data_IF_374480830977
#
_entry.id   IF_374480830977
#
_cell.length_a   1.000
_cell.length_b   1.000
_cell.length_c   1.000
_cell.angle_alpha   90.00
_cell.angle_beta   90.00
_cell.angle_gamma   90.00
#
_symmetry.space_group_name_H-M   'P 1'
#
loop_
_entity.id
_entity.type
_entity.pdbx_description
1 polymer ?
#
# COMPACT_ATOMS: atom_id res chain seq x y z
N UNK A 1 2.21 -8.26 36.07
CA UNK A 1 2.72 -7.56 34.97
C UNK A 1 1.57 -7.72 33.69
N UNK A 2 0.73 -8.18 33.56
CA UNK A 2 -0.33 -7.90 32.28
C UNK A 2 -1.83 -7.64 32.28
N UNK A 3 -1.80 -7.16 33.95
CA UNK A 3 -3.14 -6.25 33.98
C UNK A 3 -3.23 -5.00 33.58
N UNK A 4 -1.99 -3.80 33.91
CA UNK A 4 -1.50 -2.69 33.91
C UNK A 4 -1.60 -2.38 32.12
N UNK A 5 -1.13 -3.17 31.12
CA UNK A 5 -1.46 -2.86 29.90
C UNK A 5 -2.45 -2.80 29.30
N UNK A 6 -3.95 -3.31 29.90
CA UNK A 6 -5.12 -3.45 29.28
C UNK A 6 -5.52 -2.46 29.75
N UNK A 7 -5.75 -1.64 31.30
CA UNK A 7 -6.38 -0.31 31.48
C UNK A 7 -5.77 0.84 30.83
N UNK A 8 -4.46 0.64 30.31
CA UNK A 8 -4.16 1.95 29.28
C UNK A 8 -5.05 2.09 27.93
N UNK A 9 -5.36 0.94 27.31
CA UNK A 9 -5.79 1.07 26.15
C UNK A 9 -7.30 1.43 25.90
N UNK A 10 -8.01 1.44 27.57
CA UNK A 10 -9.45 1.72 27.14
C UNK A 10 -10.06 3.25 27.31
N UNK A 11 -8.78 4.15 27.78
CA UNK A 11 -8.62 5.57 27.64
C UNK A 11 -8.85 6.00 26.06
N UNK A 12 -8.17 4.99 25.20
CA UNK A 12 -9.04 6.10 23.71
C UNK A 12 -9.99 5.51 23.14
N UNK A 13 -10.88 5.99 23.32
CA UNK A 13 -12.19 6.01 22.45
C UNK A 13 -11.87 5.56 20.93
N UNK A 14 -11.65 4.63 20.87
CA UNK A 14 -10.72 3.73 19.23
C UNK A 14 -12.22 3.59 18.65
N UNK A 15 -12.96 4.45 17.28
CA UNK A 15 -14.56 4.73 17.03
C UNK A 15 -14.10 3.34 16.00
N UNK A 16 -15.40 2.51 15.74
CA UNK A 16 -16.06 1.59 15.22
C UNK A 16 -15.26 0.89 14.07
N UNK A 17 -14.42 1.28 13.39
CA UNK A 17 -13.62 1.07 12.35
C UNK A 17 -11.86 1.26 12.60
N UNK A 18 -11.91 1.37 13.60
CA UNK A 18 -10.35 1.67 13.68
C UNK A 18 -9.92 0.15 14.71
N UNK A 19 -9.68 -0.65 13.36
CA UNK A 19 -9.05 -1.61 13.61
C UNK A 19 -7.57 -1.32 13.93
N UNK A 20 -7.20 -1.83 15.18
CA UNK A 20 -5.65 -2.29 16.21
C UNK A 20 -5.38 -3.49 15.81
N UNK A 21 -5.61 -4.11 15.01
CA UNK A 21 -5.01 -5.53 14.50
C UNK A 21 -4.15 -5.01 13.40
N UNK A 22 -3.34 -5.74 13.46
CA UNK A 22 -2.13 -5.42 11.86
C UNK A 22 -2.33 -6.94 11.47
N UNK A 23 -2.92 -6.01 10.08
CA UNK A 23 -4.01 -7.39 8.84
C UNK A 23 -2.78 -6.34 7.63
N UNK A 24 -1.93 -6.77 7.07
CA UNK A 24 -1.16 -6.18 5.72
C UNK A 24 -1.78 -6.64 4.41
N UNK A 25 -2.08 -7.71 4.15
CA UNK A 25 -3.24 -8.29 3.03
C UNK A 25 -4.72 -7.32 3.26
N UNK A 26 -5.29 -7.43 4.58
CA UNK A 26 -6.65 -6.24 4.61
C UNK A 26 -6.34 -4.99 4.00
N UNK A 27 -5.31 -4.79 4.67
CA UNK A 27 -4.28 -3.26 4.57
C UNK A 27 -4.49 -2.87 3.28
N UNK A 28 -3.82 -4.28 2.79
CA UNK A 28 -3.61 -3.58 0.48
C UNK A 28 -5.22 -3.83 0.36
N UNK A 29 -5.86 -4.55 0.45
CA UNK A 29 -7.19 -4.72 -0.19
C UNK A 29 -8.11 -3.35 -0.14
N UNK A 30 -8.35 -3.06 1.09
CA UNK A 30 -8.86 -1.11 1.60
C UNK A 30 -7.78 -0.67 0.98
N UNK A 31 -6.52 -0.48 1.21
CA UNK A 31 -6.20 0.52 0.21
C UNK A 31 -6.18 0.55 -1.43
N UNK A 32 -6.06 -0.50 -2.13
CA UNK A 32 -6.26 -0.72 -3.62
C UNK A 32 -8.22 -0.83 -3.91
N UNK A 33 -8.66 -1.16 -3.01
CA UNK A 33 -10.64 -0.55 -3.39
C UNK A 33 -10.48 0.66 -3.29
N UNK A 34 -9.81 1.85 -2.44
CA UNK A 34 -9.79 3.37 -2.43
C UNK A 34 -9.02 3.79 -4.15
N UNK A 35 -7.91 3.20 -3.91
CA UNK A 35 -7.52 3.75 -5.28
C UNK A 35 -8.39 3.73 -6.62
N UNK A 36 -8.89 2.26 -6.87
CA UNK A 36 -10.01 2.07 -7.79
C UNK A 36 -11.17 3.06 -7.56
N UNK A 37 -11.80 3.62 -6.88
CA UNK A 37 -12.72 4.50 -6.90
C UNK A 37 -13.72 3.48 -6.19
N UNK A 38 -13.75 2.72 -5.26
CA UNK A 38 -14.99 1.63 -4.35
C UNK A 38 -13.78 1.37 -2.84
N UNK A 39 -14.23 2.76 -2.43
CA UNK A 39 -13.78 2.33 -1.00
C UNK A 39 -14.85 1.61 -0.45
N UNK A 40 -14.14 0.18 0.30
CA UNK A 40 -14.80 -0.58 1.04
C UNK A 40 -14.23 -0.93 2.75
N UNK A 41 -15.24 -1.14 3.34
CA UNK A 41 -14.87 -0.78 4.77
C UNK A 41 -14.03 -2.54 4.90
N UNK A 42 -13.13 -2.46 6.17
CA UNK A 42 -12.66 -3.51 6.20
C UNK A 42 -13.59 -4.33 7.09
N UNK A 43 -14.65 -4.39 7.55
CA UNK A 43 -15.63 -5.34 7.97
C UNK A 43 -16.33 -5.90 7.12
N UNK A 44 -16.73 -4.93 5.84
CA UNK A 44 -17.27 -5.54 4.79
C UNK A 44 -16.36 -6.63 3.58
N UNK A 45 -14.90 -6.68 3.89
CA UNK A 45 -13.89 -7.09 3.31
C UNK A 45 -13.70 -8.60 3.96
N UNK A 46 -13.80 -8.48 5.25
CA UNK A 46 -13.65 -9.91 6.73
C UNK A 46 -14.68 -10.69 6.61
N UNK A 47 -16.02 -10.08 6.19
CA UNK A 47 -17.56 -10.85 6.67
C UNK A 47 -17.45 -11.96 6.11
N UNK A 48 -17.61 -12.83 6.84
CA UNK A 48 -17.97 -14.26 6.79
C UNK A 48 -16.83 -14.91 6.24
N UNK A 49 -15.52 -14.72 6.28
CA UNK A 49 -14.10 -15.54 6.10
C UNK A 49 -13.50 -15.95 7.54
N UNK A 50 -12.62 -17.38 7.51
CA UNK A 50 -12.58 -18.16 8.66
C UNK A 50 -11.06 -17.41 8.71
N UNK A 51 -11.05 -16.39 9.26
CA UNK A 51 -9.93 -15.72 9.65
C UNK A 51 -8.76 -16.44 10.75
N UNK A 52 -7.75 -16.11 10.79
CA UNK A 52 -6.51 -16.95 11.65
C UNK A 52 -6.22 -15.83 12.32
N UNK A 53 -6.17 -15.49 13.81
CA UNK A 53 -5.90 -15.48 14.57
C UNK A 53 -5.82 -13.57 14.18
N UNK A 54 -7.29 -13.50 13.60
CA UNK A 54 -7.95 -12.17 13.47
C UNK A 54 -7.65 -11.56 12.29
N UNK A 55 -6.80 -12.24 11.11
CA UNK A 55 -6.22 -11.71 10.06
C UNK A 55 -6.39 -12.49 8.61
N UNK A 56 -6.15 -12.20 7.74
CA UNK A 56 -6.47 -12.53 6.79
C UNK A 56 -4.63 -13.73 6.34
N UNK A 57 -5.15 -14.81 5.83
CA UNK A 57 -3.90 -15.48 5.08
C UNK A 57 -4.43 -15.43 3.70
N UNK A 58 -3.18 -15.99 3.10
CA UNK A 58 -2.80 -15.52 1.62
C UNK A 58 -3.68 -16.71 0.64
N UNK A 59 -4.41 -17.31 1.26
CA UNK A 59 -5.35 -18.26 0.83
C UNK A 59 -6.48 -17.54 1.10
N UNK A 60 -7.04 -16.98 1.78
CA UNK A 60 -8.41 -16.08 1.93
C UNK A 60 -8.37 -14.80 0.71
N UNK A 61 -6.99 -14.01 0.60
CA UNK A 61 -6.92 -13.10 0.03
C UNK A 61 -8.01 -13.12 -1.48
N UNK A 62 -7.95 -13.80 -2.49
CA UNK A 62 -9.13 -14.36 -3.81
C UNK A 62 -10.39 -13.92 -2.68
N UNK A 63 -10.73 -14.57 -2.09
CA UNK A 63 -12.25 -14.11 -1.95
C UNK A 63 -12.53 -13.13 -0.86
N UNK A 64 -11.25 -12.41 0.31
CA UNK A 64 -11.25 -11.40 0.26
C UNK A 64 -11.67 -9.88 -0.67
N UNK A 65 -10.34 -9.88 -1.63
CA UNK A 65 -10.19 -8.94 -3.03
C UNK A 65 -11.54 -8.96 -4.01
N UNK A 66 -12.30 -10.12 -3.69
CA UNK A 66 -13.39 -10.17 -4.71
C UNK A 66 -14.72 -9.24 -3.96
N UNK A 67 -14.56 -8.95 -2.57
CA UNK A 67 -15.73 -8.00 -2.00
C UNK A 67 -15.44 -6.75 -2.35
N UNK A 68 -14.21 -6.52 -2.45
CA UNK A 68 -13.78 -4.98 -2.86
C UNK A 68 -14.30 -4.88 -3.90
N UNK A 69 -14.48 -5.24 -5.07
CA UNK A 69 -14.54 -5.57 -6.56
C UNK A 69 -13.18 -5.55 -6.95
N UNK A 70 -12.26 -6.42 -6.76
CA UNK A 70 -11.29 -6.67 -7.27
C UNK A 70 -10.89 -8.36 -7.76
N UNK A 71 -9.96 -8.64 -8.67
CA UNK A 71 -10.06 -9.80 -9.13
C UNK A 71 -8.24 -9.90 -8.56
N UNK A 72 -7.84 -11.11 -8.17
CA UNK A 72 -6.43 -11.63 -7.52
C UNK A 72 -6.26 -12.71 -7.85
N UNK A 73 -4.67 -12.73 -7.80
CA UNK A 73 -3.97 -13.72 -8.25
C UNK A 73 -2.72 -13.99 -7.46
N UNK A 74 -2.12 -15.14 -6.85
CA UNK A 74 -1.22 -15.13 -6.07
C UNK A 74 -0.05 -16.23 -6.86
N UNK A 75 0.98 -15.44 -7.45
CA UNK A 75 2.03 -16.17 -7.98
C UNK A 75 3.17 -16.43 -7.15
N UNK A 76 4.34 -17.20 -7.46
CA UNK A 76 5.30 -17.46 -7.16
C UNK A 76 6.46 -16.99 -8.59
N UNK A 77 7.11 -16.13 -8.24
CA UNK A 77 7.96 -15.52 -9.27
C UNK A 77 9.00 -14.73 -8.45
N UNK A 78 10.17 -14.19 -9.00
CA UNK A 78 11.01 -13.45 -8.58
C UNK A 78 10.69 -12.15 -9.04
N UNK A 79 11.35 -10.95 -8.14
CA UNK A 79 10.97 -9.69 -8.57
C UNK A 79 11.47 -9.47 -10.02
N UNK A 80 12.10 -9.73 -10.69
CA UNK A 80 12.68 -9.30 -11.76
C UNK A 80 12.13 -9.39 -13.15
N UNK A 81 10.58 -10.45 -12.56
CA UNK A 81 9.64 -11.16 -13.81
C UNK A 81 8.78 -9.81 -13.86
N UNK A 82 8.34 -9.11 -12.66
CA UNK A 82 7.68 -8.07 -12.49
C UNK A 82 8.07 -7.29 -13.55
N UNK A 83 6.95 -6.58 -14.39
CA UNK A 83 6.82 -5.17 -15.36
C UNK A 83 5.52 -4.20 -15.10
N UNK A 84 6.24 -3.58 -16.03
CA UNK A 84 5.39 -1.90 -15.24
C UNK A 84 3.65 -2.25 -15.71
N UNK A 85 3.35 -3.24 -16.87
CA UNK A 85 2.05 -3.55 -17.35
C UNK A 85 1.64 -4.54 -15.91
N UNK A 86 1.98 -5.29 -15.35
CA UNK A 86 1.12 -5.94 -14.34
C UNK A 86 1.28 -5.43 -13.25
N UNK A 87 1.47 -3.77 -13.24
CA UNK A 87 0.67 -3.46 -11.48
C UNK A 87 -0.47 -3.21 -11.78
N UNK A 88 -1.12 -2.48 -9.93
CA UNK A 88 -0.38 -2.46 -9.04
C UNK A 88 -0.18 -3.80 -8.99
N UNK A 89 0.77 -4.69 -7.59
CA UNK A 89 1.17 -6.10 -7.51
C UNK A 89 1.39 -5.95 -5.72
N UNK A 90 0.95 -6.82 -4.99
CA UNK A 90 1.31 -7.17 -3.94
C UNK A 90 2.57 -7.93 -3.55
N UNK A 91 3.55 -7.72 -2.56
CA UNK A 91 4.83 -8.01 -2.54
C UNK A 91 4.53 -8.45 -1.18
N UNK A 92 4.90 -10.08 -0.74
CA UNK A 92 4.58 -10.74 0.02
C UNK A 92 6.45 -10.48 0.52
N UNK A 93 6.38 -10.06 1.77
CA UNK A 93 7.43 -9.79 2.49
C UNK A 93 7.82 -10.93 4.15
N UNK A 94 8.95 -11.34 4.33
CA UNK A 94 9.12 -11.70 5.62
C UNK A 94 8.61 -10.99 6.71
N UNK A 95 8.25 -12.07 7.56
CA UNK A 95 7.55 -11.80 9.01
C UNK A 95 5.93 -11.16 8.89
N UNK A 96 5.67 -12.00 7.88
CA UNK A 96 4.05 -11.88 7.71
C UNK A 96 3.94 -10.18 7.06
N UNK A 97 4.80 -9.61 6.82
CA UNK A 97 4.14 -8.09 5.73
C UNK A 97 3.98 -8.30 4.41
N UNK A 98 3.39 -7.01 3.94
CA UNK A 98 3.64 -7.13 2.33
C UNK A 98 3.75 -5.43 2.18
N UNK A 99 3.57 -5.31 1.04
CA UNK A 99 3.76 -3.99 0.08
C UNK A 99 2.94 -3.61 -0.82
N UNK A 100 2.51 -2.98 -1.26
CA UNK A 100 2.20 -2.42 -2.72
C UNK A 100 3.61 -1.47 -3.74
N UNK A 101 4.01 -2.71 -5.03
CA UNK A 101 4.30 -2.41 -5.29
C UNK A 101 3.57 -1.85 -6.65
N UNK A 102 3.91 -0.31 -7.20
CA UNK A 102 3.30 0.52 -7.55
C UNK A 102 4.01 1.28 -9.04
N UNK A 103 5.25 1.16 -9.15
CA UNK A 103 6.40 1.51 -9.80
C UNK A 103 7.56 0.76 -10.24
N UNK A 104 8.12 0.21 -11.35
CA UNK A 104 9.65 -0.59 -11.17
C UNK A 104 10.14 0.18 -12.73
N UNK A 105 11.50 0.81 -11.62
CA UNK A 105 12.00 1.31 -12.85
C UNK A 105 13.55 0.43 -12.78
N UNK A 106 13.61 0.04 -14.15
CA UNK A 106 14.56 -1.05 -14.71
C UNK A 106 16.04 -0.52 -14.86
N UNK A 107 15.73 1.14 -15.37
CA UNK A 107 17.13 1.21 -15.54
C UNK A 107 17.90 1.86 -14.77
N UNK A 108 17.21 2.55 -13.71
CA UNK A 108 17.54 2.91 -11.97
C UNK A 108 18.05 2.00 -11.20
N UNK A 109 17.20 1.02 -11.72
CA UNK A 109 17.27 -0.40 -10.52
C UNK A 109 16.29 0.20 -9.13
N UNK A 110 15.20 0.61 -9.55
CA UNK A 110 14.66 1.36 -8.25
C UNK A 110 12.91 0.68 -7.80
N UNK A 111 12.62 0.62 -7.09
CA UNK A 111 11.19 0.33 -7.09
C UNK A 111 10.42 1.48 -6.31
N UNK A 112 8.81 1.55 -6.61
CA UNK A 112 8.54 2.38 -6.11
C UNK A 112 7.27 1.26 -5.05
N UNK A 113 7.18 1.49 -3.57
CA UNK A 113 6.18 0.81 -3.06
C UNK A 113 5.72 1.64 -2.19
N UNK A 114 4.48 0.99 -1.40
CA UNK A 114 3.69 2.23 -0.96
C UNK A 114 3.08 0.74 0.11
N UNK A 115 3.43 1.26 1.40
CA UNK A 115 3.44 0.37 3.24
C UNK A 115 1.98 0.31 3.68
N UNK A 116 1.03 -0.36 3.55
CA UNK A 116 -0.53 -0.12 3.90
C UNK A 116 -0.29 0.09 5.30
N UNK A 117 0.53 0.13 6.15
CA UNK A 117 0.96 0.95 7.64
C UNK A 117 0.96 1.97 7.65
N UNK A 118 1.27 2.38 6.37
CA UNK A 118 1.94 4.55 6.48
C UNK A 118 0.51 4.69 5.45
N UNK A 119 -0.21 4.31 5.23
CA UNK A 119 -1.38 4.88 4.83
C UNK A 119 -1.15 4.67 3.24
N UNK A 120 -0.99 6.00 2.36
CA UNK A 120 -0.62 6.12 1.25
C UNK A 120 0.86 6.71 1.08
N UNK A 121 1.48 6.48 1.77
CA UNK A 121 3.41 7.03 1.64
C UNK A 121 3.92 6.06 0.39
N UNK A 122 4.32 6.77 -0.22
CA UNK A 122 4.94 6.00 -1.22
C UNK A 122 6.74 6.19 -0.70
N UNK A 123 7.72 5.25 -1.39
CA UNK A 123 8.98 4.80 -0.78
C UNK A 123 9.86 4.46 -2.12
N UNK A 124 10.58 5.07 -2.37
CA UNK A 124 11.39 4.32 -3.40
C UNK A 124 12.96 3.79 -2.62
N UNK A 125 12.83 2.68 -3.08
CA UNK A 125 13.83 1.80 -2.67
C UNK A 125 14.27 0.80 -3.83
N UNK A 126 15.95 0.76 -3.72
CA UNK A 126 16.82 -0.15 -4.78
C UNK A 126 16.56 -1.66 -4.63
N UNK A 127 16.05 -1.99 -5.72
CA UNK A 127 15.72 -3.77 -5.69
C UNK A 127 16.52 -4.53 -4.92
N UNK A 128 17.72 -4.45 -4.60
CA UNK A 128 18.39 -6.13 -4.08
C UNK A 128 18.13 -5.02 -2.44
N UNK A 129 17.43 -4.16 -2.15
CA UNK A 129 16.97 -3.81 -0.49
C UNK A 129 15.82 -4.63 -0.33
N UNK A 130 14.69 -5.13 -1.43
CA UNK A 130 13.50 -5.05 -1.28
C UNK A 130 13.83 -6.97 -1.46
N UNK A 131 14.24 -7.36 -2.19
CA UNK A 131 14.88 -8.91 -2.45
C UNK A 131 15.57 -9.38 -1.31
N UNK A 132 15.99 -8.81 -0.09
CA UNK A 132 16.68 -9.34 0.97
C UNK A 132 15.06 -9.78 1.93
N UNK A 133 14.36 -9.34 1.98
CA UNK A 133 13.29 -8.94 2.42
C UNK A 133 11.66 -10.09 1.68
N UNK A 134 11.99 -9.74 0.19
CA UNK A 134 10.62 -10.43 -0.45
C UNK A 134 10.64 -12.05 -0.27
N UNK A 135 9.52 -12.46 -0.13
CA UNK A 135 9.11 -13.90 0.35
C UNK A 135 9.14 -14.97 -1.44
N UNK A 136 9.44 -14.09 -2.12
CA UNK A 136 8.97 -15.01 -3.65
C UNK A 136 7.33 -15.37 -3.80
N UNK A 137 6.72 -14.31 -3.47
CA UNK A 137 5.44 -14.52 -3.82
C UNK A 137 4.84 -13.41 -4.08
N UNK A 138 4.13 -13.16 -4.75
CA UNK A 138 3.38 -11.72 -5.33
C UNK A 138 1.74 -12.27 -5.44
N UNK A 139 0.96 -11.18 -5.37
CA UNK A 139 -0.32 -11.24 -5.41
C UNK A 139 -1.12 -9.76 -7.46
N UNK A 140 -1.06 -10.11 -7.84
CA UNK A 140 -1.20 -9.22 -8.64
C UNK A 140 -2.67 -9.27 -8.76
N UNK A 141 -3.34 -7.93 -8.61
CA UNK A 141 -4.33 -7.21 -8.20
C UNK A 141 -4.70 -6.48 -9.43
N UNK A 142 -6.40 -6.42 -10.03
CA UNK A 142 -6.92 -5.88 -10.86
C UNK A 142 -8.49 -5.35 -10.36
N UNK A 143 -8.83 -4.43 -10.79
CA UNK A 143 -10.53 -4.43 -10.67
C UNK A 143 -10.84 -5.41 -11.78
N UNK A 144 -12.13 -6.13 -10.81
CA UNK A 144 -12.96 -7.04 -11.55
C UNK A 144 -13.53 -6.88 -13.25
N UNK A 145 -13.63 -7.52 -14.07
CA UNK A 145 -14.11 -7.06 -15.16
C UNK A 145 -15.68 -6.73 -15.09
N UNK A 146 -16.37 -6.17 -14.59
CA UNK A 146 -17.78 -6.10 -14.45
C UNK A 146 -18.43 -5.22 -16.01
N UNK A 147 -19.15 -6.40 -16.78
CA UNK A 147 -19.81 -6.18 -17.89
C UNK A 147 -20.91 -4.90 -17.24
N UNK A 148 -20.66 -3.46 -16.83
CA UNK A 148 -21.68 -2.34 -16.28
C UNK A 148 -21.77 -1.72 -17.72
N UNK A 149 -22.84 -1.50 -18.35
CA UNK A 149 -23.13 0.06 -19.01
C UNK A 149 -22.32 1.30 -18.42
N UNK A 150 -21.54 1.64 -17.77
CA UNK A 150 -21.51 2.35 -17.25
C UNK A 150 -20.29 3.11 -18.44
N UNK A 151 -20.21 4.55 -18.73
CA UNK A 151 -20.26 5.00 -19.82
C UNK A 151 -18.24 5.12 -19.92
N UNK A 152 -18.06 4.78 -21.33
CA UNK A 152 -16.83 4.14 -21.61
C UNK A 152 -15.61 5.19 -21.40
N UNK A 153 -16.18 6.38 -21.24
CA UNK A 153 -15.22 7.47 -20.91
C UNK A 153 -13.90 8.04 -19.53
N UNK A 154 -14.42 7.30 -18.56
CA UNK A 154 -13.67 6.96 -17.39
C UNK A 154 -12.85 5.92 -16.89
N UNK A 155 -12.48 4.84 -18.73
CA UNK A 155 -11.74 3.61 -18.42
C UNK A 155 -9.97 3.49 -18.98
N UNK A 156 -10.02 4.81 -19.53
CA UNK A 156 -8.73 5.02 -20.10
C UNK A 156 -7.25 5.75 -19.66
N UNK A 157 -7.99 7.05 -18.96
CA UNK A 157 -6.50 7.45 -18.11
C UNK A 157 -6.27 6.98 -16.80
N UNK A 158 -7.02 6.52 -15.40
CA UNK A 158 -7.32 5.81 -14.52
C UNK A 158 -6.06 5.32 -13.89
N UNK A 159 -5.58 4.67 -14.71
CA UNK A 159 -4.48 4.37 -14.43
C UNK A 159 -3.09 4.69 -14.05
N UNK A 160 -2.70 5.54 -14.42
CA UNK A 160 -1.64 6.30 -14.27
C UNK A 160 -1.79 7.77 -13.47
N UNK A 161 -2.54 8.00 -13.76
CA UNK A 161 -3.11 9.43 -13.17
C UNK A 161 -3.65 9.73 -11.70
N UNK A 162 -4.63 8.83 -11.22
CA UNK A 162 -4.70 8.32 -10.08
C UNK A 162 -3.90 7.90 -9.16
N UNK A 163 -2.40 7.58 -9.21
CA UNK A 163 -1.29 7.41 -8.13
C UNK A 163 -0.95 8.52 -7.88
N UNK A 164 -0.51 9.87 -8.66
CA UNK A 164 -0.05 10.88 -8.47
C UNK A 164 -1.40 11.71 -8.02
N UNK A 165 -2.94 11.73 -8.27
CA UNK A 165 -3.85 12.23 -7.89
C UNK A 165 -3.80 12.33 -6.20
N UNK A 166 -3.54 11.27 -5.58
CA UNK A 166 -3.52 10.92 -3.90
C UNK A 166 -2.17 11.17 -3.85
N UNK A 167 -1.02 10.99 -4.30
CA UNK A 167 0.35 11.34 -3.41
C UNK A 167 0.20 12.54 -2.73
N UNK A 168 -0.33 13.57 -3.92
CA UNK A 168 -0.16 14.90 -3.27
C UNK A 168 -0.61 15.11 -1.72
N UNK A 169 -1.47 14.01 -0.98
CA UNK A 169 -1.79 14.44 -0.09
C UNK A 169 -0.79 14.29 1.15
N UNK A 170 0.23 13.30 0.78
CA UNK A 170 0.56 13.45 2.18
C UNK A 170 2.40 14.30 2.08
N UNK A 171 2.70 14.74 1.08
CA UNK A 171 3.58 16.36 0.61
C UNK A 171 3.87 16.46 2.34
N UNK A 172 3.34 17.09 3.05
CA UNK A 172 3.13 17.21 4.85
C UNK A 172 4.68 16.91 5.16
N UNK A 173 4.76 15.60 5.20
CA UNK A 173 6.32 15.42 6.28
C UNK A 173 7.22 15.70 5.50
N UNK A 174 7.01 15.14 3.90
CA UNK A 174 8.56 15.64 2.66
C UNK A 174 9.02 17.06 2.76
N UNK A 175 7.74 17.94 2.92
CA UNK A 175 8.30 19.52 2.70
C UNK A 175 9.10 20.05 3.65
N UNK A 176 9.43 19.71 5.42
CA UNK A 176 9.83 19.62 6.04
C UNK A 176 11.37 19.65 5.97
N UNK A 177 12.07 18.31 5.43
CA UNK A 177 12.83 18.05 4.97
C UNK A 177 13.48 18.46 3.62
N UNK A 178 12.45 18.74 3.13
CA UNK A 178 13.18 19.72 1.77
C UNK A 178 13.29 21.37 2.02
N UNK A 179 12.42 22.17 2.70
CA UNK A 179 13.02 23.07 3.24
C UNK A 179 13.78 23.06 4.18
N UNK A 180 14.17 22.15 5.27
CA UNK A 180 15.65 22.25 5.78
C UNK A 180 16.65 22.03 4.93
N UNK A 181 16.74 21.66 4.04
CA UNK A 181 17.56 21.16 3.11
C UNK A 181 18.17 22.21 2.37
N UNK A 182 17.36 23.14 1.75
CA UNK A 182 17.02 24.55 0.98
C UNK A 182 17.53 25.52 2.04
N UNK A 183 17.63 25.65 3.37
CA UNK A 183 17.96 26.56 3.95
C UNK A 183 19.24 26.11 4.42
N UNK A 184 19.99 24.79 4.52
CA UNK A 184 21.10 24.58 4.75
C UNK A 184 22.20 24.99 3.30
N UNK A 185 21.74 24.53 2.49
CA UNK A 185 22.43 25.11 1.30
C UNK A 185 22.58 26.28 0.95
N UNK A 186 21.40 27.31 1.48
CA UNK A 186 21.38 28.73 1.53
C UNK A 186 22.17 29.32 2.33
N UNK A 187 21.96 28.51 3.57
CA UNK A 187 23.05 29.62 4.89
C UNK A 187 24.67 29.25 4.35
N UNK A 188 25.12 27.99 3.62
CA UNK A 188 25.89 28.12 3.53
C UNK A 188 26.51 28.79 2.26
N UNK A 189 25.49 29.22 1.52
CA UNK A 189 26.03 29.95 0.49
C UNK A 189 26.35 31.67 1.07
N UNK A 190 25.29 31.94 1.63
CA UNK A 190 25.26 33.35 2.96
C UNK A 190 26.31 33.60 3.83
N UNK A 191 26.86 32.63 4.39
CA UNK A 191 28.49 32.55 4.85
C UNK A 191 29.93 33.09 4.58
N UNK A 192 30.06 33.73 3.41
CA UNK A 192 31.53 34.38 2.91
C UNK A 192 30.78 35.83 2.82
N UNK A 193 29.51 36.06 3.53
CA UNK A 193 29.26 37.91 3.55
C UNK A 193 29.71 38.44 5.01
N UNK A 194 29.95 37.43 6.12
CA UNK A 194 31.14 37.87 7.00
C UNK A 194 32.62 37.95 7.51
#
# INVERSE_FOLDING_TARGET
>A
MSQDKKAKAEDWKLGGDTDTHNDPLLDCIVLLSKVHGHPVSRNVIRAGLPLVNNALTVELFPRAARRAGLSSRVLRQPLDTINQFTLPVILLLNERRACILVDVDKEGGMLTIVFPETGIGEEKIPLPEIEKVYSGFSIFVRPEYRIQEQNVEDRLDSSRNWFWGVMFSSWKMYRDVLVASFFINLFGLATPFY
#
